data_IF_382060288472
#
_entry.id   IF_382060288472
#
_cell.length_a   1.000
_cell.length_b   1.000
_cell.length_c   1.000
_cell.angle_alpha   90.00
_cell.angle_beta   90.00
_cell.angle_gamma   90.00
#
_symmetry.space_group_name_H-M   'P 1'
#
loop_
_entity.id
_entity.type
_entity.pdbx_description
1 polymer ?
#
# COMPACT_ATOMS: atom_id res chain seq x y z
N UNK A 1 -13.05 -32.75 -9.67
CA UNK A 1 -13.63 -32.11 -8.52
C UNK A 1 -13.58 -31.86 -7.07
N UNK A 2 -13.83 -32.87 -6.17
CA UNK A 2 -13.57 -33.86 -5.05
C UNK A 2 -12.51 -34.12 -4.94
N UNK A 3 -11.82 -35.03 -5.63
CA UNK A 3 -10.46 -35.59 -5.77
C UNK A 3 -9.48 -34.20 -6.04
N UNK A 4 -9.46 -33.29 -6.73
CA UNK A 4 -8.21 -31.89 -6.91
C UNK A 4 -8.52 -30.96 -5.83
N UNK A 5 -9.89 -30.86 -5.10
CA UNK A 5 -9.54 -30.25 -3.79
C UNK A 5 -8.96 -30.69 -2.62
N UNK A 6 -8.95 -32.36 -2.68
CA UNK A 6 -8.14 -32.78 -1.58
C UNK A 6 -7.04 -33.42 -2.00
N UNK A 7 -6.57 -33.18 -3.51
CA UNK A 7 -5.27 -33.33 -3.51
C UNK A 7 -4.40 -31.86 -3.42
N UNK A 8 -5.05 -30.82 -3.78
CA UNK A 8 -4.58 -29.42 -3.21
C UNK A 8 -4.90 -29.39 -1.86
N UNK A 9 -5.63 -29.52 -1.06
CA UNK A 9 -5.40 -29.46 0.66
C UNK A 9 -4.60 -30.42 1.00
N UNK A 10 -3.69 -31.52 0.34
CA UNK A 10 -2.35 -32.22 1.60
C UNK A 10 -1.44 -31.82 0.93
N UNK A 11 -1.50 -31.36 -0.35
CA UNK A 11 -0.10 -30.18 -0.73
C UNK A 11 0.33 -28.93 0.22
N UNK A 12 -1.33 -28.28 0.50
CA UNK A 12 -1.52 -26.95 1.26
C UNK A 12 -0.63 -27.61 2.84
N UNK A 13 -1.09 -28.74 3.17
CA UNK A 13 -0.46 -29.21 4.56
C UNK A 13 0.86 -29.85 4.28
N UNK A 14 1.54 -30.40 3.36
CA UNK A 14 2.78 -30.51 3.37
C UNK A 14 3.41 -29.65 3.32
N UNK A 15 3.23 -28.84 2.73
CA UNK A 15 4.50 -27.03 2.87
C UNK A 15 4.19 -26.60 3.99
N UNK A 16 2.92 -26.67 4.81
CA UNK A 16 2.77 -26.15 6.16
C UNK A 16 3.91 -26.71 7.22
N UNK A 17 4.33 -28.13 6.79
CA UNK A 17 5.18 -28.47 8.07
C UNK A 17 6.66 -28.63 7.28
N UNK A 18 7.04 -27.49 6.21
CA UNK A 18 8.67 -27.39 5.92
C UNK A 18 9.19 -26.26 7.26
N UNK A 19 10.25 -26.19 7.43
CA UNK A 19 11.06 -25.77 8.59
C UNK A 19 11.41 -24.27 7.86
N UNK A 20 11.33 -22.87 8.07
CA UNK A 20 11.40 -21.85 7.60
C UNK A 20 12.46 -21.56 6.82
N UNK A 21 13.42 -21.83 7.30
CA UNK A 21 15.01 -22.04 6.01
C UNK A 21 15.03 -22.71 5.05
N UNK A 22 14.06 -24.02 4.26
CA UNK A 22 13.77 -23.91 3.57
C UNK A 22 12.71 -23.36 2.00
N UNK A 23 12.36 -22.40 2.71
CA UNK A 23 11.28 -21.87 2.48
C UNK A 23 11.66 -20.74 0.90
N UNK A 24 13.40 -20.66 1.08
CA UNK A 24 13.89 -19.42 -0.05
C UNK A 24 15.34 -19.87 0.01
N UNK A 25 14.77 -20.21 -1.45
CA UNK A 25 16.51 -20.40 -2.24
C UNK A 25 17.46 -19.40 -1.97
N UNK A 26 18.65 -19.47 -1.99
CA UNK A 26 19.74 -18.36 -1.70
C UNK A 26 19.82 -17.57 -2.26
N UNK A 27 19.42 -17.84 -3.75
CA UNK A 27 18.94 -16.54 -5.00
C UNK A 27 18.48 -15.61 -4.50
N UNK A 28 17.36 -15.98 -3.96
CA UNK A 28 16.03 -15.02 -3.93
C UNK A 28 15.80 -13.94 -2.78
N UNK A 29 17.40 -13.98 -1.93
CA UNK A 29 17.79 -12.64 -0.86
C UNK A 29 18.42 -12.22 -1.20
N UNK A 30 19.14 -10.67 -0.54
CA UNK A 30 20.02 -9.97 -0.91
C UNK A 30 20.84 -9.71 0.80
N UNK A 31 21.93 -10.17 0.94
CA UNK A 31 22.88 -9.78 2.14
C UNK A 31 22.87 -7.67 2.23
N UNK A 32 22.90 -7.51 3.51
CA UNK A 32 22.83 -6.28 4.01
C UNK A 32 23.85 -5.37 3.08
N UNK A 33 25.10 -6.32 2.96
CA UNK A 33 26.35 -5.81 2.38
C UNK A 33 25.66 -5.36 0.57
N UNK A 34 24.94 -5.77 0.28
CA UNK A 34 24.58 -5.95 -1.09
C UNK A 34 22.81 -4.74 -1.40
N UNK A 35 22.53 -4.27 0.24
CA UNK A 35 21.37 -3.75 0.14
C UNK A 35 21.47 -2.30 -1.09
N UNK A 36 22.34 -1.49 -0.95
CA UNK A 36 22.89 -0.75 -2.10
C UNK A 36 22.63 -1.12 -3.37
N UNK A 37 23.13 -2.29 -4.20
CA UNK A 37 22.61 -2.65 -5.51
C UNK A 37 21.07 -2.96 -5.44
N UNK A 38 20.65 -3.86 -4.47
CA UNK A 38 19.48 -4.20 -4.60
C UNK A 38 18.45 -3.17 -4.65
N UNK A 39 18.48 -1.78 -4.30
CA UNK A 39 17.58 -0.89 -4.08
C UNK A 39 17.87 -0.43 -5.60
N UNK A 40 18.94 -0.53 -6.05
CA UNK A 40 18.95 0.29 -7.18
C UNK A 40 18.38 -0.34 -8.38
N UNK A 41 18.96 -1.59 -8.26
CA UNK A 41 18.38 -2.65 -9.19
C UNK A 41 16.40 -2.88 -9.16
N UNK A 42 16.11 -2.31 -8.05
CA UNK A 42 14.59 -2.61 -7.61
C UNK A 42 13.78 -1.62 -8.35
N UNK A 43 14.43 -0.42 -7.97
CA UNK A 43 13.76 0.92 -8.79
C UNK A 43 13.82 0.75 -10.27
N UNK A 44 15.08 0.76 -10.49
CA UNK A 44 15.40 0.27 -12.08
C UNK A 44 14.28 -0.22 -12.81
N UNK A 45 14.30 -1.72 -12.18
CA UNK A 45 13.30 -2.53 -12.43
C UNK A 45 11.37 -2.69 -12.01
N UNK A 46 11.41 -1.67 -11.77
CA UNK A 46 10.02 -1.06 -11.32
C UNK A 46 9.87 -0.12 -12.34
N UNK A 47 10.58 0.60 -12.84
CA UNK A 47 10.49 1.70 -14.20
C UNK A 47 10.11 3.13 -13.49
N UNK A 48 10.61 3.09 -12.17
CA UNK A 48 11.18 4.20 -11.54
C UNK A 48 12.00 5.37 -11.73
N UNK A 49 13.20 4.98 -12.23
CA UNK A 49 14.25 5.42 -12.82
C UNK A 49 14.25 5.04 -14.25
N UNK A 50 14.41 6.68 -14.96
CA UNK A 50 14.33 5.78 -16.44
C UNK A 50 15.13 6.08 -17.28
N UNK A 51 16.31 6.73 -16.94
CA UNK A 51 18.03 7.01 -17.43
C UNK A 51 18.88 5.74 -16.99
N UNK A 52 19.22 5.13 -18.17
CA UNK A 52 20.61 3.98 -18.05
C UNK A 52 21.99 4.73 -17.78
N UNK A 53 21.81 6.16 -18.20
CA UNK A 53 22.83 7.21 -17.64
C UNK A 53 23.06 7.47 -16.05
N UNK A 54 21.72 7.36 -15.59
CA UNK A 54 22.24 7.79 -14.24
C UNK A 54 22.41 6.66 -13.50
N UNK A 55 22.49 5.54 -13.57
CA UNK A 55 23.02 4.07 -13.02
C UNK A 55 24.82 4.15 -13.04
N UNK A 56 25.56 5.20 -12.85
CA UNK A 56 26.56 5.24 -12.74
C UNK A 56 26.73 6.06 -11.82
N UNK A 57 25.91 6.60 -10.84
CA UNK A 57 26.41 7.25 -9.51
C UNK A 57 26.84 6.58 -8.71
N UNK A 58 28.30 7.00 -8.86
CA UNK A 58 29.13 5.62 -7.57
C UNK A 58 28.46 6.28 -6.40
N UNK A 59 28.10 4.83 -5.99
CA UNK A 59 27.31 4.70 -4.70
C UNK A 59 28.93 4.74 -3.73
N UNK A 60 29.53 5.85 -3.54
CA UNK A 60 30.84 6.48 -2.52
C UNK A 60 30.52 5.75 -1.20
N UNK A 61 30.76 4.43 -1.10
CA UNK A 61 30.32 4.14 0.06
C UNK A 61 31.23 4.47 1.40
N UNK A 62 30.55 5.61 2.28
CA UNK A 62 31.34 6.16 3.18
C UNK A 62 31.15 5.02 4.13
N UNK A 63 32.09 4.49 4.89
CA UNK A 63 32.50 2.95 5.56
C UNK A 63 32.14 3.35 7.17
N UNK A 64 31.00 4.16 7.47
CA UNK A 64 29.95 4.20 9.09
C UNK A 64 29.26 3.16 9.36
N UNK A 65 28.69 3.25 10.40
CA UNK A 65 27.65 1.99 10.27
C UNK A 65 26.42 2.15 9.66
N UNK A 66 25.94 1.66 8.94
CA UNK A 66 25.48 1.87 7.87
C UNK A 66 23.90 1.21 8.11
N UNK A 67 23.10 1.75 8.85
CA UNK A 67 21.77 2.00 9.30
C UNK A 67 21.37 2.49 7.79
N UNK A 68 19.76 1.12 7.28
CA UNK A 68 19.23 1.79 6.28
C UNK A 68 18.39 2.98 6.17
N UNK A 69 18.14 3.08 7.07
CA UNK A 69 17.42 4.71 7.52
C UNK A 69 18.08 5.92 7.27
N UNK A 70 19.77 5.95 7.34
CA UNK A 70 20.21 7.11 7.29
C UNK A 70 20.47 7.13 5.32
N UNK A 71 21.00 5.93 4.71
CA UNK A 71 21.23 6.04 3.64
C UNK A 71 20.47 6.00 2.45
N UNK A 72 19.71 5.10 2.44
CA UNK A 72 18.22 4.57 2.07
C UNK A 72 17.67 5.66 1.42
N UNK A 73 16.84 6.61 1.87
CA UNK A 73 16.25 8.10 1.26
C UNK A 73 17.05 8.84 0.84
N UNK A 74 18.56 8.52 1.36
CA UNK A 74 19.46 10.01 0.50
C UNK A 74 19.72 9.00 -1.13
N UNK A 75 20.00 7.63 -1.34
CA UNK A 75 20.11 7.50 -2.45
C UNK A 75 18.88 7.23 -3.31
N UNK A 76 17.81 7.30 -2.97
CA UNK A 76 16.56 7.12 -3.80
C UNK A 76 16.35 8.94 -4.13
N UNK A 77 16.63 9.41 -2.91
CA UNK A 77 16.36 10.81 -3.27
C UNK A 77 17.31 11.19 -4.63
N UNK A 78 18.41 11.07 -4.55
CA UNK A 78 19.63 11.18 -5.79
C UNK A 78 18.97 10.64 -7.10
N UNK A 79 18.48 9.20 -6.78
CA UNK A 79 17.60 8.91 -8.03
C UNK A 79 16.24 9.35 -8.89
N UNK A 80 15.77 10.70 -8.03
CA UNK A 80 14.24 11.15 -8.07
C UNK A 80 13.04 10.19 -7.83
N UNK A 81 13.12 9.18 -6.92
CA UNK A 81 12.53 8.19 -6.20
C UNK A 81 12.29 8.39 -4.39
N UNK A 82 11.10 8.82 -4.12
CA UNK A 82 11.22 8.81 -2.67
C UNK A 82 11.06 7.49 -1.82
N UNK A 83 11.81 7.45 -1.00
CA UNK A 83 12.05 5.98 -0.05
C UNK A 83 10.98 6.48 1.58
N UNK A 84 10.35 5.79 2.13
CA UNK A 84 9.55 5.56 3.22
C UNK A 84 9.79 4.40 3.70
N UNK A 85 10.37 4.83 5.26
CA UNK A 85 9.90 3.42 6.07
C UNK A 85 8.78 3.23 6.58
N UNK A 86 8.28 1.76 6.73
CA UNK A 86 7.46 1.58 7.11
C UNK A 86 7.37 0.10 8.08
N UNK A 87 6.60 0.53 9.52
CA UNK A 87 6.53 -0.81 10.17
C UNK A 87 5.34 -1.72 9.91
N UNK A 88 5.47 -3.20 9.26
CA UNK A 88 4.36 -3.78 8.61
C UNK A 88 3.92 -4.57 9.51
N UNK A 89 2.82 -4.22 10.22
CA UNK A 89 1.99 -5.37 11.07
C UNK A 89 1.69 -6.43 10.53
N UNK A 90 1.50 -7.88 10.77
CA UNK A 90 1.54 -8.63 10.34
C UNK A 90 -0.48 -8.85 9.46
N UNK A 91 -1.26 -8.28 10.17
CA UNK A 91 -2.73 -8.12 9.74
C UNK A 91 -2.84 -7.66 8.27
N UNK A 92 -1.66 -6.12 7.89
CA UNK A 92 -1.94 -5.76 7.03
C UNK A 92 -1.07 -6.05 6.09
N UNK A 93 -0.27 -6.75 6.21
CA UNK A 93 0.75 -7.47 5.79
C UNK A 93 0.62 -7.96 4.05
N UNK A 94 -0.54 -8.70 3.95
CA UNK A 94 -1.17 -8.98 2.47
C UNK A 94 -1.78 -7.49 1.79
N UNK A 95 -2.16 -6.56 2.51
CA UNK A 95 -2.95 -5.92 1.37
C UNK A 95 -1.76 -4.56 1.51
N UNK A 96 -0.59 -4.26 2.32
CA UNK A 96 0.86 -3.69 1.88
C UNK A 96 1.18 -4.16 0.54
N UNK A 97 1.66 -5.46 0.52
CA UNK A 97 2.08 -6.62 -0.85
C UNK A 97 1.29 -5.84 -1.67
N UNK A 98 -0.12 -5.89 -1.94
CA UNK A 98 -0.95 -5.73 -2.86
C UNK A 98 -0.31 -4.03 -3.45
N UNK A 99 -0.42 -3.08 -2.75
CA UNK A 99 -0.32 -2.06 -3.02
C UNK A 99 0.27 -1.13 -2.82
N UNK A 100 1.94 -1.32 -2.13
CA UNK A 100 2.90 -0.97 -1.29
C UNK A 100 4.43 -1.39 -2.12
N UNK A 101 4.30 -1.62 -3.62
CA UNK A 101 5.75 -2.57 -4.42
C UNK A 101 5.63 -1.34 -5.32
N UNK A 102 7.09 -0.96 -5.40
CA UNK A 102 7.90 -1.89 -5.24
C UNK A 102 8.77 -1.74 -3.92
N UNK A 103 8.79 -2.93 -2.87
CA UNK A 103 9.63 -2.60 -1.64
C UNK A 103 10.72 -3.59 -0.84
N UNK A 104 11.40 -3.49 -0.37
CA UNK A 104 12.81 -3.72 0.35
C UNK A 104 11.63 -4.22 2.10
N UNK A 105 11.99 -5.64 1.75
CA UNK A 105 11.48 -6.72 3.06
C UNK A 105 12.71 -6.82 3.71
N UNK A 106 13.09 -6.66 5.37
CA UNK A 106 13.92 -7.30 5.97
C UNK A 106 13.27 -8.86 6.57
N UNK A 107 14.11 -10.11 6.46
CA UNK A 107 13.97 -11.23 6.26
C UNK A 107 14.92 -11.64 7.65
N UNK A 108 14.79 -12.29 8.81
CA UNK A 108 15.16 -12.92 9.90
C UNK A 108 16.09 -14.06 9.35
N UNK A 109 17.10 -13.38 10.08
CA UNK A 109 18.09 -14.50 9.93
C UNK A 109 17.94 -16.12 9.79
N UNK A 110 16.88 -16.34 11.00
CA UNK A 110 16.30 -17.40 11.13
C UNK A 110 15.85 -18.24 10.08
N UNK A 111 15.09 -17.40 9.03
CA UNK A 111 14.78 -17.40 7.41
C UNK A 111 15.14 -17.94 6.63
N UNK A 112 16.61 -17.72 6.83
CA UNK A 112 17.83 -18.21 5.67
C UNK A 112 18.52 -19.05 5.82
N UNK A 113 18.53 -20.45 4.96
CA UNK A 113 19.45 -21.28 4.43
C UNK A 113 20.56 -21.43 4.61
N UNK A 114 21.55 -19.93 4.93
CA UNK A 114 22.98 -18.91 4.70
C UNK A 114 23.66 -20.18 5.18
N UNK A 115 24.89 -20.84 4.13
CA UNK A 115 26.07 -21.69 4.63
C UNK A 115 26.32 -21.09 5.97
N UNK A 116 27.32 -21.89 6.64
CA UNK A 116 27.36 -21.26 7.85
C UNK A 116 29.00 -20.69 8.19
N UNK A 117 29.44 -20.33 7.17
CA UNK A 117 30.94 -19.84 6.68
C UNK A 117 31.13 -18.43 7.15
N UNK A 118 30.02 -17.50 7.48
CA UNK A 118 30.06 -16.31 7.57
C UNK A 118 29.41 -15.55 8.67
N UNK A 119 30.62 -15.28 10.09
CA UNK A 119 29.84 -15.02 11.46
C UNK A 119 29.54 -13.47 11.02
N UNK A 120 29.38 -12.80 10.19
CA UNK A 120 28.68 -11.63 10.37
C UNK A 120 26.91 -11.29 9.91
N UNK A 121 26.16 -11.83 11.16
CA UNK A 121 24.49 -12.24 11.18
C UNK A 121 24.12 -11.02 10.90
N UNK A 122 24.12 -10.53 9.65
CA UNK A 122 23.46 -9.56 9.05
C UNK A 122 22.01 -9.63 8.61
N UNK A 123 21.11 -9.00 8.69
CA UNK A 123 19.61 -9.19 8.44
C UNK A 123 19.73 -9.60 6.89
N UNK A 124 19.24 -10.27 6.80
CA UNK A 124 18.90 -10.36 4.63
C UNK A 124 17.45 -9.25 4.30
N UNK A 125 17.75 -9.03 3.15
CA UNK A 125 16.56 -8.26 2.28
C UNK A 125 15.85 -9.17 1.30
N UNK A 126 14.58 -8.84 1.34
CA UNK A 126 13.85 -9.16 0.01
C UNK A 126 13.27 -8.21 -0.83
N UNK A 127 13.82 -8.19 -2.17
CA UNK A 127 13.38 -7.05 -3.22
C UNK A 127 12.09 -6.99 -3.85
N UNK A 128 11.20 -6.78 -2.86
CA UNK A 128 9.48 -6.99 -3.84
C UNK A 128 9.44 -6.03 -5.02
N UNK A 129 9.12 -6.41 -6.06
CA UNK A 129 8.78 -5.58 -7.32
C UNK A 129 7.62 -5.71 -7.45
N UNK A 130 6.98 -6.65 -7.46
CA UNK A 130 5.57 -6.21 -7.50
C UNK A 130 4.74 -7.34 -6.93
N UNK A 131 3.29 -7.53 -6.33
CA UNK A 131 2.25 -8.92 -5.81
C UNK A 131 1.03 -8.57 -6.46
N UNK A 132 -0.08 -9.63 -6.49
CA UNK A 132 -1.18 -9.46 -6.62
C UNK A 132 -1.60 -10.77 -5.29
N UNK A 133 -3.16 -10.83 -5.48
CA UNK A 133 -3.62 -11.82 -4.29
C UNK A 133 -3.29 -12.33 -3.80
N UNK A 134 -2.32 -13.60 -4.58
CA UNK A 134 -1.73 -14.83 -4.68
C UNK A 134 -0.40 -14.79 -4.54
N UNK A 135 0.46 -14.24 -5.24
CA UNK A 135 1.92 -14.26 -5.54
C UNK A 135 2.10 -12.95 -5.78
N UNK A 136 3.49 -13.01 -4.80
CA UNK A 136 4.66 -11.84 -5.35
C UNK A 136 5.72 -12.14 -6.16
N UNK A 137 6.29 -11.23 -6.96
CA UNK A 137 6.92 -11.04 -7.32
C UNK A 137 8.54 -10.65 -7.20
N UNK A 138 9.85 -11.26 -6.54
CA UNK A 138 10.73 -11.13 -6.24
C UNK A 138 12.15 -10.90 -7.11
N UNK A 139 13.15 -9.75 -6.72
CA UNK A 139 14.08 -9.64 -7.33
C UNK A 139 15.20 -10.71 -6.54
N UNK A 140 15.75 -11.72 -6.98
CA UNK A 140 16.91 -12.15 -6.74
C UNK A 140 18.13 -11.61 -6.40
N UNK A 141 19.35 -12.19 -5.52
CA UNK A 141 20.56 -11.10 -6.02
C UNK A 141 21.43 -11.37 -6.92
N UNK A 142 20.76 -12.31 -8.16
CA UNK A 142 21.35 -12.63 -9.63
C UNK A 142 20.80 -11.50 -10.39
N UNK A 143 19.67 -10.65 -10.02
CA UNK A 143 18.84 -10.05 -10.34
C UNK A 143 17.76 -10.48 -11.37
N UNK A 144 17.77 -11.88 -11.09
CA UNK A 144 16.55 -12.90 -11.73
C UNK A 144 15.14 -12.83 -11.10
N UNK A 145 13.96 -12.86 -11.87
CA UNK A 145 12.50 -12.49 -11.11
C UNK A 145 12.12 -14.17 -10.40
N UNK A 146 11.49 -13.96 -9.55
CA UNK A 146 11.37 -15.45 -9.20
C UNK A 146 9.74 -15.00 -8.10
N UNK A 147 8.88 -15.93 -8.72
CA UNK A 147 7.58 -15.83 -8.10
C UNK A 147 7.34 -16.78 -6.83
N UNK A 148 6.91 -16.16 -5.86
CA UNK A 148 6.66 -16.68 -4.67
C UNK A 148 5.11 -16.55 -4.41
N UNK A 149 4.28 -17.84 -3.65
CA UNK A 149 3.16 -17.45 -3.40
C UNK A 149 3.45 -16.35 -2.16
N UNK A 150 2.47 -15.76 -1.70
CA UNK A 150 2.27 -14.86 -0.62
C UNK A 150 1.93 -14.99 0.36
N UNK A 151 1.87 -16.41 0.60
CA UNK A 151 1.32 -17.20 2.11
C UNK A 151 2.96 -17.42 2.84
N UNK A 152 3.70 -18.07 1.59
CA UNK A 152 5.23 -18.17 1.66
C UNK A 152 6.26 -16.89 2.15
N UNK A 153 5.90 -16.03 1.59
CA UNK A 153 6.71 -15.22 1.52
C UNK A 153 5.70 -14.23 2.98
N UNK A 154 4.94 -14.42 3.43
CA UNK A 154 4.53 -14.12 4.86
C UNK A 154 5.29 -15.24 5.85
N UNK A 155 5.02 -16.57 5.53
CA UNK A 155 5.87 -17.49 6.86
C UNK A 155 7.12 -16.84 6.52
N UNK A 156 7.90 -16.38 5.37
CA UNK A 156 9.67 -16.13 5.74
C UNK A 156 9.57 -14.66 6.17
N UNK A 157 8.70 -13.94 6.17
CA UNK A 157 9.02 -12.52 6.86
C UNK A 157 8.55 -13.10 8.34
N UNK A 158 7.45 -13.90 8.71
CA UNK A 158 6.70 -13.51 10.23
C UNK A 158 6.61 -15.17 11.01
N UNK A 159 7.27 -15.92 10.31
CA UNK A 159 7.38 -17.30 10.78
C UNK A 159 7.82 -17.57 12.21
N UNK A 160 8.78 -16.57 12.55
CA UNK A 160 9.06 -17.03 13.96
C UNK A 160 8.04 -16.29 15.08
N UNK A 161 7.03 -15.59 14.68
CA UNK A 161 6.40 -14.52 15.54
C UNK A 161 4.87 -15.53 15.55
N UNK A 162 4.88 -16.33 14.08
CA UNK A 162 3.72 -17.44 13.64
C UNK A 162 3.75 -18.54 14.78
N UNK A 163 5.21 -18.89 14.71
CA UNK A 163 5.46 -19.83 16.05
C UNK A 163 5.27 -19.77 17.46
N UNK A 164 5.59 -18.44 17.78
CA UNK A 164 5.98 -18.02 18.86
C UNK A 164 4.80 -17.61 19.25
N UNK A 165 3.75 -16.98 18.55
CA UNK A 165 2.33 -16.79 18.57
C UNK A 165 0.99 -18.26 18.84
N UNK A 166 1.91 -19.39 17.92
CA UNK A 166 0.80 -20.53 18.16
C UNK A 166 1.43 -21.71 19.36
N UNK A 167 2.58 -21.22 20.29
CA UNK A 167 2.99 -21.97 21.22
C UNK A 167 2.15 -20.62 22.88
N UNK A 168 2.07 -19.67 22.71
CA UNK A 168 1.44 -18.83 23.66
C UNK A 168 -0.03 -19.67 23.92
N UNK A 169 -0.44 -19.29 22.33
CA UNK A 169 -1.30 -19.91 22.13
C UNK A 169 -2.47 -21.17 22.85
N UNK A 170 -1.26 -22.23 22.45
CA UNK A 170 -1.77 -23.48 23.22
C UNK A 170 -1.40 -23.62 24.27
N UNK A 171 -0.57 -22.69 24.97
CA UNK A 171 -0.06 -22.87 26.72
C UNK A 171 -1.21 -22.18 27.65
N UNK A 172 -1.87 -20.92 26.78
CA UNK A 172 -2.80 -20.16 27.16
C UNK A 172 -4.26 -21.30 27.39
N UNK A 173 -4.73 -22.20 26.12
CA UNK A 173 -5.68 -22.46 26.10
C UNK A 173 -5.39 -24.24 27.17
N UNK A 174 -4.02 -24.75 27.27
CA UNK A 174 -4.24 -26.03 28.59
C UNK A 174 -4.54 -25.57 29.70
N UNK A 175 -4.17 -23.96 30.09
CA UNK A 175 -4.59 -23.67 30.93
C UNK A 175 -5.90 -23.10 31.15
N UNK A 176 -6.63 -23.12 30.38
CA UNK A 176 -7.92 -22.73 30.93
C UNK A 176 -9.25 -23.80 31.00
N UNK A 177 -8.83 -25.33 30.65
CA UNK A 177 -9.31 -26.06 30.58
C UNK A 177 -10.84 -26.18 29.80
N UNK A 178 -10.41 -25.66 28.76
CA UNK A 178 -11.06 -26.13 27.84
C UNK A 178 -11.61 -27.07 27.29
N UNK A 179 -12.81 -27.49 26.67
CA UNK A 179 -13.89 -28.47 26.57
C UNK A 179 -12.88 -29.12 25.29
N UNK A 180 -12.51 -30.26 24.94
CA UNK A 180 -11.63 -30.71 23.42
C UNK A 180 -11.78 -29.88 21.92
N UNK A 181 -13.37 -30.41 21.97
CA UNK A 181 -14.36 -29.53 20.86
C UNK A 181 -13.86 -28.70 20.34
N UNK A 182 -13.85 -27.59 21.67
CA UNK A 182 -13.21 -25.85 21.39
C UNK A 182 -12.19 -25.55 21.13
N UNK A 183 -11.23 -26.36 21.66
CA UNK A 183 -9.40 -26.12 21.81
C UNK A 183 -9.00 -25.78 21.06
N UNK A 184 -9.57 -26.20 19.11
CA UNK A 184 -8.59 -25.52 18.40
C UNK A 184 -9.29 -24.60 18.17
N UNK A 185 -10.53 -24.41 18.45
CA UNK A 185 -11.11 -22.75 17.88
C UNK A 185 -10.71 -21.84 18.60
N UNK A 186 -10.07 -22.12 20.17
CA UNK A 186 -9.87 -20.78 20.87
C UNK A 186 -8.47 -20.83 20.51
N UNK A 187 -7.28 -22.09 20.68
CA UNK A 187 -6.10 -21.70 19.98
C UNK A 187 -5.91 -21.08 18.99
N UNK A 188 -7.01 -20.90 17.64
CA UNK A 188 -6.60 -20.33 16.63
C UNK A 188 -7.11 -18.89 16.78
N UNK A 189 -8.18 -18.68 17.74
CA UNK A 189 -8.42 -17.16 18.31
C UNK A 189 -7.58 -16.48 18.53
N UNK A 190 -6.54 -17.06 19.75
CA UNK A 190 -5.47 -16.16 20.53
C UNK A 190 -4.96 -16.36 19.95
N UNK A 191 -4.09 -17.36 18.52
CA UNK A 191 -2.89 -16.83 18.04
C UNK A 191 -3.65 -15.67 17.16
N UNK A 192 -4.47 -15.39 16.69
CA UNK A 192 -4.80 -13.99 15.60
C UNK A 192 -4.61 -13.18 16.14
N UNK A 193 -5.53 -13.10 17.88
CA UNK A 193 -5.24 -12.19 18.62
C UNK A 193 -3.45 -11.60 19.02
N UNK A 194 -3.13 -12.65 19.38
CA UNK A 194 -1.49 -12.13 19.73
C UNK A 194 -0.58 -12.19 18.32
N UNK A 195 -1.33 -12.05 16.97
CA UNK A 195 -0.91 -11.70 15.78
C UNK A 195 -0.95 -10.46 15.32
N UNK A 196 -2.40 -9.73 15.62
CA UNK A 196 -2.50 -8.34 15.50
C UNK A 196 -1.51 -7.52 16.30
N UNK A 197 -0.36 -7.96 17.30
CA UNK A 197 0.74 -7.05 17.79
C UNK A 197 1.88 -7.21 17.06
N UNK A 198 1.71 -8.07 16.38
CA UNK A 198 3.07 -8.59 15.77
C UNK A 198 3.40 -7.55 14.66
N UNK A 199 4.47 -7.07 14.65
CA UNK A 199 5.03 -5.69 13.65
C UNK A 199 6.57 -5.99 13.26
N UNK A 200 6.68 -5.81 12.15
CA UNK A 200 8.26 -5.36 11.88
C UNK A 200 8.55 -4.24 11.08
N UNK A 201 9.18 -3.62 11.83
CA UNK A 201 10.04 -2.21 10.90
C UNK A 201 11.39 -2.56 9.70
N UNK A 202 11.26 -1.57 9.68
CA UNK A 202 12.23 -1.30 8.38
C UNK A 202 11.87 -2.24 7.33
N UNK A 203 10.58 -1.91 7.06
CA UNK A 203 9.99 -2.13 5.79
C UNK A 203 10.05 -0.84 4.76
N UNK A 204 11.00 -0.67 3.74
CA UNK A 204 11.09 0.31 2.87
C UNK A 204 10.22 0.25 1.46
N UNK A 205 9.70 1.13 1.03
CA UNK A 205 8.79 1.22 0.08
C UNK A 205 9.42 2.44 -1.13
N UNK A 206 9.33 2.46 -2.20
CA UNK A 206 9.85 3.40 -3.15
C UNK A 206 8.88 3.80 -4.25
N UNK A 207 8.43 4.81 -4.22
CA UNK A 207 7.76 5.60 -4.77
C UNK A 207 8.17 6.89 -5.72
N UNK A 208 7.49 6.73 -6.96
CA UNK A 208 8.20 8.17 -7.34
C UNK A 208 7.51 9.21 -6.58
N UNK A 209 8.78 10.20 -6.58
CA UNK A 209 8.71 11.45 -5.90
C UNK A 209 7.51 12.06 -6.71
N UNK A 210 6.53 12.41 -6.07
CA UNK A 210 5.15 12.96 -6.11
C UNK A 210 5.93 14.63 -6.08
N UNK A 211 6.64 14.89 -7.84
CA UNK A 211 6.14 16.17 -8.38
C UNK A 211 5.62 16.80 -9.26
N UNK A 212 4.22 16.95 -7.94
CA UNK A 212 3.18 17.16 -8.97
C UNK A 212 2.19 16.74 -10.08
N UNK A 213 3.09 15.84 -10.67
CA UNK A 213 2.77 15.51 -12.42
C UNK A 213 1.90 14.34 -12.66
N UNK A 214 1.40 13.35 -11.42
CA UNK A 214 0.81 12.04 -11.33
C UNK A 214 -0.27 12.05 -10.70
N UNK A 215 -1.26 13.08 -10.11
CA UNK A 215 -2.21 13.13 -9.48
C UNK A 215 -3.55 12.62 -10.39
N UNK A 216 -3.04 12.68 -11.85
CA UNK A 216 -4.25 11.81 -13.11
C UNK A 216 -3.75 10.42 -13.11
N UNK A 217 -2.59 9.66 -12.60
CA UNK A 217 -2.29 8.49 -12.44
C UNK A 217 -2.73 7.51 -11.51
N UNK A 218 -2.28 8.20 -10.66
CA UNK A 218 -3.06 7.87 -9.27
C UNK A 218 -4.44 7.79 -9.25
N UNK A 219 -5.63 8.70 -9.46
CA UNK A 219 -6.74 8.14 -9.87
C UNK A 219 -7.40 7.77 -10.67
N UNK A 220 -6.51 7.34 -11.93
CA UNK A 220 -6.71 6.20 -13.16
C UNK A 220 -6.97 4.81 -12.24
N UNK A 221 -6.06 4.58 -11.82
CA UNK A 221 -5.33 3.18 -10.43
C UNK A 221 -6.87 2.84 -9.79
N UNK A 222 -7.27 3.84 -9.09
CA UNK A 222 -7.99 3.90 -7.94
C UNK A 222 -9.84 3.39 -8.80
N UNK A 223 -9.83 3.38 -10.29
CA UNK A 223 -11.28 3.22 -10.57
C UNK A 223 -11.86 4.86 -10.86
N UNK A 224 -11.46 5.81 -9.74
CA UNK A 224 -11.93 7.27 -10.07
C UNK A 224 -12.04 7.40 -11.57
N UNK A 225 -11.38 7.61 -12.23
CA UNK A 225 -11.63 7.83 -13.53
C UNK A 225 -12.70 7.31 -14.31
N UNK A 226 -13.53 6.12 -13.82
CA UNK A 226 -14.40 5.29 -14.55
C UNK A 226 -15.35 6.22 -13.96
N UNK A 227 -15.82 6.53 -12.42
CA UNK A 227 -16.99 7.11 -11.91
C UNK A 227 -16.52 8.30 -12.41
N UNK A 228 -15.61 9.00 -12.61
CA UNK A 228 -15.17 10.78 -13.56
C UNK A 228 -15.69 11.01 -14.82
N UNK A 229 -15.66 9.82 -15.79
CA UNK A 229 -16.13 9.97 -17.08
C UNK A 229 -17.71 9.43 -17.08
N UNK A 230 -18.19 8.42 -15.88
CA UNK A 230 -19.73 8.47 -15.96
C UNK A 230 -20.74 10.42 -15.15
N UNK A 231 -19.43 10.68 -14.56
CA UNK A 231 -20.04 11.89 -14.12
C UNK A 231 -20.17 13.09 -15.24
N UNK A 232 -19.57 13.05 -16.11
CA UNK A 232 -18.95 14.05 -17.02
C UNK A 232 -20.31 13.85 -17.91
N UNK A 233 -20.32 12.41 -18.62
CA UNK A 233 -21.24 11.77 -19.49
C UNK A 233 -22.76 11.84 -18.83
N UNK A 234 -23.04 11.58 -17.55
CA UNK A 234 -24.39 12.08 -16.88
C UNK A 234 -24.77 13.48 -17.03
N UNK A 235 -23.67 14.36 -16.92
CA UNK A 235 -23.84 15.51 -16.74
C UNK A 235 -24.36 16.07 -18.43
N UNK A 236 -23.31 16.33 -19.26
CA UNK A 236 -23.64 16.23 -20.62
C UNK A 236 -25.37 16.23 -20.90
N UNK A 237 -25.67 15.04 -20.16
CA UNK A 237 -26.93 14.01 -21.27
C UNK A 237 -28.01 14.95 -20.31
N UNK A 238 -27.51 15.72 -19.28
CA UNK A 238 -28.70 16.32 -18.50
C UNK A 238 -28.73 17.66 -19.31
N UNK A 239 -27.37 18.08 -19.50
CA UNK A 239 -27.33 19.74 -20.52
C UNK A 239 -28.01 19.29 -21.77
N UNK A 240 -28.05 18.34 -22.39
CA UNK A 240 -28.27 17.82 -24.14
C UNK A 240 -30.38 17.66 -23.69
N UNK A 241 -30.76 17.17 -22.21
CA UNK A 241 -32.06 17.33 -22.39
C UNK A 241 -32.70 18.29 -21.82
N UNK A 242 -31.93 19.06 -21.28
CA UNK A 242 -32.34 20.77 -20.63
C UNK A 242 -32.53 22.12 -22.27
N UNK A 243 -31.56 21.72 -22.79
CA UNK A 243 -31.69 22.54 -24.28
C UNK A 243 -32.70 21.67 -25.40
N UNK A 244 -32.67 20.37 -25.14
CA UNK A 244 -34.06 19.48 -26.37
C UNK A 244 -35.29 20.14 -25.51
N UNK A 245 -35.22 20.32 -23.86
CA UNK A 245 -36.63 20.64 -23.98
C UNK A 245 -36.75 22.42 -24.21
N UNK A 246 -35.65 23.02 -24.14
CA UNK A 246 -36.07 24.50 -24.43
C UNK A 246 -36.44 24.52 -26.10
N UNK A 247 -35.44 23.86 -26.89
CA UNK A 247 -35.92 24.12 -28.13
C UNK A 247 -37.45 23.25 -28.79
N UNK A 248 -37.78 22.71 -27.73
CA UNK A 248 -39.60 22.13 -27.51
C UNK A 248 -40.59 22.99 -27.35
N UNK A 249 -40.03 23.95 -26.35
CA UNK A 249 -40.90 24.77 -26.30
C UNK A 249 -40.64 26.09 -27.03
N UNK A 250 -39.87 26.26 -28.25
CA UNK A 250 -39.80 27.27 -28.72
C UNK A 250 -40.06 27.40 -30.13
N UNK A 251 -40.58 25.62 -30.23
CA UNK A 251 -41.29 25.17 -31.10
C UNK A 251 -42.41 25.39 -31.25
N UNK A 252 -43.40 25.31 -30.12
CA UNK A 252 -44.47 25.73 -29.74
C UNK A 252 -44.50 27.30 -29.93
N UNK A 253 -44.12 28.18 -29.23
CA UNK A 253 -44.09 29.43 -29.44
C UNK A 253 -44.40 29.79 -30.84
N UNK A 254 -43.46 29.21 -31.69
CA UNK A 254 -43.41 29.70 -33.21
C UNK A 254 -44.83 29.23 -33.95
N UNK A 255 -44.92 27.95 -33.71
CA UNK A 255 -45.70 27.74 -34.55
C UNK A 255 -47.63 27.21 -33.91
N UNK A 256 -47.81 28.30 -32.50
CA UNK A 256 -49.30 28.20 -32.44
C UNK A 256 -49.83 26.90 -32.25
N UNK A 257 -49.36 25.86 -32.36
CA UNK A 257 -50.28 24.75 -32.58
C UNK A 257 -49.69 24.13 -31.38
N UNK A 258 -50.76 23.78 -29.99
CA UNK A 258 -50.75 23.00 -29.22
C UNK A 258 -51.29 21.61 -29.40
N UNK A 259 -49.95 20.52 -29.90
CA UNK A 259 -49.82 19.31 -29.74
C UNK A 259 -49.61 18.20 -28.86
N UNK A 260 -51.34 17.48 -28.23
CA UNK A 260 -50.95 16.59 -27.11
C UNK A 260 -49.84 15.91 -26.87
N UNK A 261 -49.16 15.31 -28.21
CA UNK A 261 -47.94 14.57 -28.21
C UNK A 261 -46.98 15.27 -27.86
N UNK A 262 -47.10 16.85 -27.95
CA UNK A 262 -45.57 17.27 -27.72
C UNK A 262 -45.55 18.15 -26.23
N UNK A 263 -46.81 18.13 -26.02
CA UNK A 263 -46.94 17.95 -23.89
C UNK A 263 -46.52 17.05 -23.47
N UNK A 264 -46.83 15.72 -23.73
CA UNK A 264 -46.21 14.58 -23.30
C UNK A 264 -44.73 14.34 -23.54
N UNK A 265 -44.40 14.79 -24.47
CA UNK A 265 -42.86 14.40 -24.97
C UNK A 265 -42.55 15.56 -23.96
N UNK A 266 -42.58 16.82 -23.71
CA UNK A 266 -41.79 17.59 -22.51
C UNK A 266 -42.35 17.21 -20.88
N UNK A 267 -43.42 16.64 -20.63
CA UNK A 267 -43.09 16.18 -19.29
C UNK A 267 -42.49 14.68 -18.89
N UNK A 268 -42.32 14.14 -20.05
CA UNK A 268 -41.64 12.72 -20.43
C UNK A 268 -39.58 12.84 -20.09
N UNK A 269 -39.78 14.40 -20.74
CA UNK A 269 -38.00 14.82 -20.66
C UNK A 269 -37.83 15.83 -19.29
N UNK A 270 -38.78 16.29 -18.23
CA UNK A 270 -38.83 16.78 -17.07
C UNK A 270 -39.27 15.15 -16.60
N UNK A 271 -39.83 14.45 -16.60
CA UNK A 271 -39.58 13.17 -15.59
C UNK A 271 -38.20 12.62 -15.57
N UNK A 272 -37.62 12.63 -16.58
CA UNK A 272 -36.37 11.72 -16.73
C UNK A 272 -35.22 12.29 -16.39
N UNK A 273 -35.40 13.90 -15.88
CA UNK A 273 -34.49 14.73 -15.42
C UNK A 273 -34.52 14.06 -13.66
N UNK A 274 -35.23 13.89 -13.47
CA UNK A 274 -35.35 13.68 -11.71
C UNK A 274 -34.39 12.50 -11.64
N UNK A 275 -34.42 11.52 -11.99
CA UNK A 275 -33.57 10.25 -11.52
C UNK A 275 -31.97 10.58 -12.02
N UNK A 276 -32.02 11.44 -12.72
CA UNK A 276 -30.33 12.13 -13.27
C UNK A 276 -30.07 12.58 -11.99
N UNK A 277 -31.20 13.72 -11.42
CA UNK A 277 -30.44 14.39 -10.78
C UNK A 277 -29.99 13.92 -9.27
N UNK A 278 -31.12 12.62 -9.51
CA UNK A 278 -30.50 11.45 -8.10
C UNK A 278 -29.50 11.41 -8.08
N UNK A 279 -28.76 10.66 -9.67
CA UNK A 279 -27.97 9.98 -9.77
C UNK A 279 -26.50 11.06 -9.31
N UNK A 280 -26.84 11.80 -9.97
CA UNK A 280 -25.65 13.06 -9.48
C UNK A 280 -25.44 13.28 -8.08
N UNK A 281 -26.15 13.51 -7.42
CA UNK A 281 -26.39 13.83 -5.81
C UNK A 281 -25.81 12.62 -5.04
N UNK A 282 -25.97 11.50 -5.45
CA UNK A 282 -25.33 10.43 -4.98
C UNK A 282 -23.68 9.79 -5.51
N UNK A 283 -23.53 10.04 -6.92
CA UNK A 283 -22.12 10.28 -6.91
C UNK A 283 -21.33 11.40 -5.84
N UNK A 284 -22.10 12.38 -6.05
CA UNK A 284 -21.08 13.41 -5.19
C UNK A 284 -21.12 12.94 -4.10
N UNK A 285 -22.01 12.35 -3.17
CA UNK A 285 -21.78 12.13 -1.99
C UNK A 285 -20.67 10.96 -1.78
N UNK A 286 -20.46 10.04 -3.08
CA UNK A 286 -19.22 8.62 -3.03
C UNK A 286 -18.13 9.60 -2.95
N UNK A 287 -17.51 10.33 -3.96
CA UNK A 287 -16.88 11.75 -4.18
C UNK A 287 -16.46 12.10 -2.78
N UNK A 288 -17.30 12.67 -2.23
CA UNK A 288 -16.86 13.72 -0.94
C UNK A 288 -16.56 12.16 0.49
N UNK A 289 -16.84 11.17 0.66
CA UNK A 289 -17.16 10.29 1.14
C UNK A 289 -15.30 9.63 1.06
N UNK A 290 -14.85 9.12 -0.04
CA UNK A 290 -13.91 8.46 -0.21
C UNK A 290 -12.74 9.78 -0.61
N UNK A 291 -13.36 10.77 -1.03
CA UNK A 291 -12.02 11.81 -0.87
C UNK A 291 -11.85 12.44 0.34
N UNK A 292 -12.65 12.53 1.05
CA UNK A 292 -12.33 13.19 2.53
C UNK A 292 -11.54 12.08 3.42
N UNK A 293 -11.12 10.45 2.99
CA UNK A 293 -10.75 9.92 3.80
C UNK A 293 -9.35 9.34 3.61
N UNK A 294 -9.12 10.07 1.32
CA UNK A 294 -7.68 9.86 1.17
C UNK A 294 -7.08 11.60 1.72
N UNK A 295 -7.78 12.12 1.57
CA UNK A 295 -6.93 13.56 1.89
C UNK A 295 -6.58 13.27 3.51
N UNK A 296 -7.83 12.89 4.86
CA UNK A 296 -6.96 12.53 6.12
C UNK A 296 -5.93 12.05 5.91
N UNK A 297 -5.97 10.64 5.17
CA UNK A 297 -4.39 9.60 5.16
C UNK A 297 -3.69 10.87 4.97
N UNK A 298 -4.06 11.29 3.78
CA UNK A 298 -2.44 12.11 3.47
C UNK A 298 -2.09 13.46 4.23
N UNK A 299 -3.26 14.25 5.00
CA UNK A 299 -2.65 15.10 5.83
C UNK A 299 -2.38 14.63 7.02
N UNK A 300 -2.75 13.37 7.73
CA UNK A 300 -2.20 12.61 8.78
C UNK A 300 -0.38 12.32 8.26
N UNK A 301 -0.62 11.79 7.28
CA UNK A 301 0.69 11.13 7.09
C UNK A 301 1.67 12.17 7.31
N UNK A 302 1.26 13.35 6.31
CA UNK A 302 2.11 15.00 6.23
C UNK A 302 2.36 15.45 7.55
N UNK A 303 1.06 15.26 8.73
CA UNK A 303 1.59 16.07 10.15
C UNK A 303 2.18 15.31 10.89
N UNK A 304 2.60 13.50 10.73
CA UNK A 304 3.01 13.14 11.59
C UNK A 304 4.85 12.63 11.36
N UNK A 305 5.20 13.12 9.96
CA UNK A 305 6.51 13.59 9.28
C UNK A 305 7.10 14.80 9.43
N UNK A 306 6.28 15.81 9.85
CA UNK A 306 6.88 16.89 10.60
C UNK A 306 7.59 16.30 12.20
N UNK A 307 8.77 16.38 11.85
CA UNK A 307 9.89 16.15 13.12
C UNK A 307 9.53 17.24 14.03
N UNK A 308 8.62 16.33 15.18
CA UNK A 308 8.71 16.84 16.59
C UNK A 308 9.58 17.36 17.39
N UNK A 309 10.85 17.63 16.85
CA UNK A 309 12.19 18.27 17.34
C UNK A 309 12.08 19.41 16.78
N UNK A 310 11.83 20.13 15.78
CA UNK A 310 11.18 21.60 15.31
C UNK A 310 10.57 22.16 16.45
N UNK A 311 9.28 21.88 16.85
CA UNK A 311 8.37 22.51 17.70
C UNK A 311 8.96 22.44 19.45
N UNK A 312 9.45 21.45 19.56
CA UNK A 312 10.47 21.41 20.70
C UNK A 312 11.53 23.00 20.77
N UNK A 313 12.03 22.87 19.57
CA UNK A 313 13.34 24.10 19.90
C UNK A 313 12.51 25.42 19.33
N UNK A 314 11.50 25.93 19.25
CA UNK A 314 10.57 27.06 19.15
C UNK A 314 9.74 27.53 20.05
N UNK A 315 9.39 26.44 21.60
CA UNK A 315 8.93 26.60 22.23
C UNK A 315 9.18 27.24 23.80
N UNK A 316 10.62 27.03 23.87
CA UNK A 316 11.80 27.31 25.55
C UNK A 316 12.66 28.54 25.00
N UNK A 317 12.32 29.67 25.24
CA UNK A 317 13.54 30.46 25.31
C UNK A 317 13.72 31.72 24.47
N UNK A 318 12.73 32.36 23.86
CA UNK A 318 12.84 33.59 23.15
C UNK A 318 11.82 34.69 23.83
N UNK A 319 10.85 34.71 24.87
CA UNK A 319 10.36 35.32 25.49
C UNK A 319 10.69 36.47 26.97
N UNK A 320 11.69 36.29 27.13
CA UNK A 320 12.45 37.10 28.36
C UNK A 320 13.13 38.20 28.08
N UNK A 321 14.39 38.32 27.23
CA UNK A 321 15.66 39.26 26.65
C UNK A 321 14.68 40.53 25.91
N UNK A 322 14.26 41.87 26.44
CA UNK A 322 14.07 42.95 25.63
C UNK A 322 12.95 43.85 26.70
N UNK A 323 13.26 43.68 28.18
CA UNK A 323 12.48 44.74 28.73
C UNK A 323 13.54 45.37 30.02
N UNK A 324 14.58 45.71 29.67
CA UNK A 324 15.72 46.75 30.93
C UNK A 324 16.63 47.43 30.01
N UNK A 325 15.57 48.22 29.28
CA UNK A 325 16.85 49.69 29.33
C UNK A 325 15.91 50.79 28.58
N UNK A 326 15.33 51.56 29.72
CA UNK A 326 14.43 52.96 29.06
C UNK A 326 14.07 53.76 30.48
N UNK A 327 15.00 54.02 31.56
CA UNK A 327 14.13 54.94 32.03
C UNK A 327 15.52 55.94 32.99
N UNK A 328 15.80 56.72 32.61
CA UNK A 328 16.16 58.17 33.43
C UNK A 328 16.94 58.02 34.92
#
# INVERSE_FOLDING_TARGET
>A
MRAEIEAGLMVSEARHNLPPHDLLPPQVWWAARHLDKAAVLLMQRAGLVQDDRDADVPVQRRAEPNTPAVWLPELAAQLGVDAQEHTLAYPDARRFFQHAAPALLPIAAASIAAPAESPDESPGYLALLHSNRRRATLMGSDGATHQLPIDDLLRALFGAEVDAAATRAETAVAAMQVPGGRQRAVSRALQAEYLQTAARPGVWNFSERLVARDWWSQLNRTGLTRLLTLYVVVRVLSYVFFFAALALLSTIAVTGLIDWALLWAGVLLWLLRLPLTLLMAWIERWVALKGGLYFKDQLLTGALHLPFDAVAQQGSGNSSRGFSDRRR
#
